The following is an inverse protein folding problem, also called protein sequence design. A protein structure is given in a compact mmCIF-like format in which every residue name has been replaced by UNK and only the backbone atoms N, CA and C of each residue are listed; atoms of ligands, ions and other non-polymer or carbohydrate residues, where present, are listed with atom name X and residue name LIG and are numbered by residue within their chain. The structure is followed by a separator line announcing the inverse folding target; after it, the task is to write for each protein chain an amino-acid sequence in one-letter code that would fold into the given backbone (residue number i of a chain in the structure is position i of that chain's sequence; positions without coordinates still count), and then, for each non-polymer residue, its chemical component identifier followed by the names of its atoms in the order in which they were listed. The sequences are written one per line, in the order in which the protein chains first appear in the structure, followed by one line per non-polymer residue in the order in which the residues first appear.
data_IF_355929056204
#
_entry.id   IF_355929056204
#
_cell.length_a   1.000
_cell.length_b   1.000
_cell.length_c   1.000
_cell.angle_alpha   90.00
_cell.angle_beta   90.00
_cell.angle_gamma   90.00
#
_symmetry.space_group_name_H-M   'P 1'
#
loop_
_entity.id
_entity.type
_entity.pdbx_description
1 polymer ?
#
# COMPACT_ATOMS: atom_id res chain seq x y z
N UNK A 1 -22.13 -7.70 14.16
CA UNK A 1 -22.67 -6.36 13.13
C UNK A 1 -21.35 -5.25 13.47
N UNK A 2 -20.82 -4.85 14.66
CA UNK A 2 -19.59 -4.06 15.25
C UNK A 2 -18.58 -4.03 14.34
N UNK A 3 -18.32 -5.27 13.91
CA UNK A 3 -16.67 -5.96 13.83
C UNK A 3 -16.90 -5.22 11.92
N UNK A 4 -17.86 -5.91 11.06
CA UNK A 4 -18.41 -5.34 9.83
C UNK A 4 -18.56 -3.37 9.70
N UNK A 5 -19.23 -3.06 10.83
CA UNK A 5 -19.20 -1.63 10.63
C UNK A 5 -18.28 -0.56 10.89
N UNK A 6 -17.08 -1.16 12.33
CA UNK A 6 -15.93 -0.67 12.25
C UNK A 6 -15.13 -0.57 10.96
N UNK A 7 -15.12 -1.49 10.56
CA UNK A 7 -14.27 -2.23 9.40
C UNK A 7 -14.90 -1.10 8.10
N UNK A 8 -16.03 -0.87 7.85
CA UNK A 8 -16.64 0.20 7.09
C UNK A 8 -16.06 1.41 7.41
N UNK A 9 -16.69 2.37 8.95
CA UNK A 9 -16.36 3.48 8.70
C UNK A 9 -14.67 3.28 8.95
N UNK A 10 -13.80 2.59 9.48
CA UNK A 10 -12.67 3.11 8.74
C UNK A 10 -12.07 2.62 7.82
N UNK A 11 -12.63 1.81 7.21
CA UNK A 11 -12.16 2.15 5.36
C UNK A 11 -12.87 3.25 4.93
N UNK A 12 -14.10 4.33 5.43
CA UNK A 12 -14.35 5.57 4.37
C UNK A 12 -12.98 5.92 4.73
N UNK A 13 -12.87 6.57 6.42
CA UNK A 13 -12.33 7.12 6.93
C UNK A 13 -10.80 7.45 6.09
N UNK A 14 -10.14 6.39 6.14
CA UNK A 14 -9.15 6.47 5.39
C UNK A 14 -9.15 6.90 3.62
N UNK A 15 -10.51 6.17 3.24
CA UNK A 15 -9.98 6.73 1.69
C UNK A 15 -10.13 8.26 1.87
N UNK A 16 -11.29 8.87 2.22
CA UNK A 16 -11.65 10.17 2.57
C UNK A 16 -10.42 11.07 3.32
N UNK A 17 -9.44 10.78 3.90
CA UNK A 17 -7.92 11.32 4.53
C UNK A 17 -6.82 11.13 3.37
N UNK A 18 -6.88 9.81 3.26
CA UNK A 18 -5.54 9.48 2.06
C UNK A 18 -5.85 9.55 0.66
N UNK A 19 -7.34 9.63 0.07
CA UNK A 19 -6.91 10.06 -1.46
C UNK A 19 -6.38 11.11 -1.76
N UNK A 20 -5.70 11.18 -2.51
CA UNK A 20 -5.25 12.42 -2.92
C UNK A 20 -6.09 13.45 -4.09
N UNK A 21 -6.97 13.08 -4.75
CA UNK A 21 -8.75 13.24 -4.71
C UNK A 21 -9.46 14.54 -3.87
N UNK A 22 -9.64 13.55 -2.75
CA UNK A 22 -10.18 14.23 -1.54
C UNK A 22 -9.50 14.97 -0.47
N UNK A 23 -9.62 16.50 -0.73
CA UNK A 23 -9.40 17.32 -0.11
C UNK A 23 -10.29 17.83 1.52
N UNK A 24 -10.21 17.44 2.53
CA UNK A 24 -10.94 17.55 3.84
C UNK A 24 -10.37 19.15 4.39
N UNK A 25 -9.40 19.27 4.44
CA UNK A 25 -8.75 20.62 4.77
C UNK A 25 -9.42 21.77 3.97
N UNK A 26 -9.92 23.14 4.34
CA UNK A 26 -10.58 24.02 3.76
C UNK A 26 -8.90 24.94 3.33
N UNK A 27 -8.09 25.08 4.29
CA UNK A 27 -6.51 25.64 3.83
C UNK A 27 -6.19 25.37 2.46
N UNK A 28 -6.54 24.87 1.76
CA UNK A 28 -5.63 24.68 0.27
C UNK A 28 -6.43 25.02 -0.37
N UNK A 29 -7.98 25.70 -0.41
CA UNK A 29 -9.00 26.00 -1.74
C UNK A 29 -8.23 27.14 -2.26
N UNK A 30 -7.39 27.76 -2.44
CA UNK A 30 -6.79 28.69 -3.42
C UNK A 30 -5.26 27.69 -3.88
N UNK A 31 -5.02 26.60 -3.87
CA UNK A 31 -3.96 25.83 -4.22
C UNK A 31 -4.52 24.83 -5.34
N UNK A 32 -5.11 25.60 -6.77
CA UNK A 32 -4.89 24.83 -7.64
C UNK A 32 -4.13 23.84 -8.21
N UNK A 33 -3.73 22.51 -7.66
CA UNK A 33 -2.66 22.05 -8.55
C UNK A 33 -1.32 22.24 -8.37
N UNK A 34 -0.14 22.29 -7.39
CA UNK A 34 0.70 22.09 -7.74
C UNK A 34 1.49 21.12 -7.10
N UNK A 35 0.58 21.14 -5.46
CA UNK A 35 1.77 20.03 -4.46
C UNK A 35 1.70 19.22 -4.26
N UNK A 36 0.60 18.19 -4.92
CA UNK A 36 0.17 16.56 -4.80
C UNK A 36 1.30 16.06 -5.42
N UNK A 37 2.38 16.26 -5.81
CA UNK A 37 3.56 14.99 -5.93
C UNK A 37 3.88 14.24 -5.29
N UNK A 38 3.89 15.15 -3.72
CA UNK A 38 4.52 14.43 -2.73
C UNK A 38 3.03 13.54 -2.01
N UNK A 39 2.33 13.55 -1.75
CA UNK A 39 1.15 13.11 -1.61
C UNK A 39 0.66 11.90 -2.43
N UNK A 40 0.81 12.05 -3.77
CA UNK A 40 0.96 10.78 -4.63
C UNK A 40 1.50 10.13 -4.57
N UNK A 41 3.16 10.31 -4.34
CA UNK A 41 4.29 9.38 -4.23
C UNK A 41 3.67 8.61 -2.44
N UNK A 42 3.43 9.17 -1.24
CA UNK A 42 3.40 8.40 -0.73
C UNK A 42 1.95 7.19 -0.66
N UNK A 43 0.84 7.87 -1.04
CA UNK A 43 -0.12 6.78 -1.87
C UNK A 43 0.36 5.97 -2.94
N UNK A 44 1.29 6.28 -3.80
CA UNK A 44 1.45 5.05 -4.69
C UNK A 44 2.48 4.18 -4.43
N UNK A 45 3.69 4.52 -3.33
CA UNK A 45 4.42 4.01 -2.63
C UNK A 45 4.06 3.41 -1.24
N UNK A 46 3.02 2.85 -1.10
CA UNK A 46 2.65 2.47 0.10
C UNK A 46 3.79 1.64 0.93
N UNK A 47 4.19 1.49 2.47
CA UNK A 47 5.24 1.23 2.79
C UNK A 47 5.72 -0.94 3.00
N UNK A 48 4.43 -1.33 2.53
CA UNK A 48 4.11 -3.04 2.40
C UNK A 48 5.28 -2.90 0.39
N UNK A 49 4.51 -2.30 -0.04
CA UNK A 49 4.79 -2.33 -1.84
C UNK A 49 6.25 -1.87 -1.55
N UNK A 50 6.62 -0.74 -0.99
CA UNK A 50 8.26 -0.48 -0.66
C UNK A 50 9.32 -1.74 -0.49
N UNK A 51 8.58 -2.19 0.95
CA UNK A 51 8.94 -3.39 1.73
C UNK A 51 9.43 -4.53 0.35
N UNK A 52 8.23 -4.89 -0.27
CA UNK A 52 7.97 -6.16 -0.99
C UNK A 52 9.11 -5.84 -2.46
N UNK A 53 9.18 -4.82 -2.34
CA UNK A 53 9.99 -4.54 -3.93
C UNK A 53 11.33 -5.05 -4.15
N UNK A 54 12.00 -5.22 -3.15
CA UNK A 54 13.70 -6.14 -2.78
C UNK A 54 13.16 -7.48 -2.95
N UNK A 55 11.97 -7.79 -2.42
CA UNK A 55 12.11 -9.56 -2.55
C UNK A 55 11.96 -9.73 -4.15
N UNK A 56 12.15 -11.05 -4.44
CA UNK A 56 11.75 -12.14 -5.58
C UNK A 56 10.53 -12.25 -5.38
N UNK A 57 9.56 -12.26 -6.30
CA UNK A 57 8.17 -12.50 -6.29
C UNK A 57 8.10 -14.48 -5.97
N UNK A 58 8.13 -15.03 -4.74
CA UNK A 58 8.14 -16.43 -4.73
C UNK A 58 6.76 -16.54 -3.70
N UNK A 59 6.04 -17.00 -4.65
CA UNK A 59 4.79 -17.64 -3.56
C UNK A 59 5.10 -18.78 -2.76
N UNK A 60 6.24 -19.76 -2.63
CA UNK A 60 6.83 -20.47 -1.57
C UNK A 60 7.81 -20.49 -1.41
N UNK A 61 9.01 -19.57 -1.10
CA UNK A 61 10.27 -19.37 -1.00
C UNK A 61 10.71 -20.96 -0.31
N UNK A 62 10.08 -21.38 0.46
CA UNK A 62 11.20 -22.29 1.41
C UNK A 62 10.50 -24.00 0.21
N UNK A 63 9.93 -24.13 -0.32
CA UNK A 63 9.45 -25.05 -1.11
C UNK A 63 10.06 -24.81 -2.49
N UNK A 64 10.10 -23.49 -3.11
CA UNK A 64 10.94 -23.04 -4.67
C UNK A 64 12.24 -24.16 -4.39
N UNK A 65 13.04 -23.18 -3.01
CA UNK A 65 14.51 -23.70 -2.99
C UNK A 65 14.92 -25.04 -2.79
N UNK A 66 13.83 -25.95 -1.99
CA UNK A 66 13.91 -27.02 -1.60
C UNK A 66 14.19 -28.01 -3.15
N UNK A 67 13.33 -27.33 -4.19
CA UNK A 67 12.88 -28.09 -5.29
C UNK A 67 14.36 -27.61 -6.27
N UNK A 68 14.55 -26.62 -6.51
CA UNK A 68 15.54 -25.73 -7.00
C UNK A 68 17.01 -26.19 -7.34
N UNK A 69 17.38 -26.72 -5.83
CA UNK A 69 18.85 -26.49 -4.99
C UNK A 69 19.45 -28.06 -5.49
N UNK A 70 20.18 -27.72 -6.58
CA UNK A 70 20.39 -29.37 -7.03
C UNK A 70 21.57 -29.61 -5.99
N UNK A 71 22.19 -28.96 -5.13
CA UNK A 71 22.97 -29.62 -3.83
C UNK A 71 22.39 -30.64 -2.87
N UNK A 72 21.09 -30.55 -2.69
CA UNK A 72 20.39 -31.61 -1.77
C UNK A 72 20.03 -32.24 -2.24
N UNK A 73 19.82 -32.91 -3.83
CA UNK A 73 19.51 -33.74 -4.39
C UNK A 73 20.56 -35.25 -4.61
N UNK A 74 21.63 -35.13 -3.93
CA UNK A 74 22.47 -36.62 -3.61
C UNK A 74 22.61 -36.83 -2.58
#
# INVERSE_FOLDING_TARGET
MAVVGGMVVFSLGRHVTMNPDVRISKEGRKQAVLDNAEEGERYAEHGLRKFLRTRTPEIFPKVNRFFSDPEKST
#
